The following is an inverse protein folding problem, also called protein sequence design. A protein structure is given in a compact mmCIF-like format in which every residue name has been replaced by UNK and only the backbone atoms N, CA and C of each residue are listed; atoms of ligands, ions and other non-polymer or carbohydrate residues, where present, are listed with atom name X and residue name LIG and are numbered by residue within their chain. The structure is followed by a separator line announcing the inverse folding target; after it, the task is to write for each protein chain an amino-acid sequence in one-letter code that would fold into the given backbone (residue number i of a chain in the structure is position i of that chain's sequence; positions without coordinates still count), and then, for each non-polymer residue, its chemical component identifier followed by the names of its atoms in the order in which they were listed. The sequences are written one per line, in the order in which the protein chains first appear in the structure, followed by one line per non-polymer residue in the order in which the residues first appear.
data_IF_149652942629
#
_entry.id   IF_149652942629
#
_cell.length_a   1.000
_cell.length_b   1.000
_cell.length_c   1.000
_cell.angle_alpha   90.00
_cell.angle_beta   90.00
_cell.angle_gamma   90.00
#
_symmetry.space_group_name_H-M   'P 1'
#
loop_
_entity.id
_entity.type
_entity.pdbx_description
1 polymer ?
#
# COMPACT_ATOMS: atom_id res chain seq x y z
N UNK A 1 28.77 47.43 -19.50
CA UNK A 1 29.38 45.69 -19.10
C UNK A 1 27.66 45.60 -18.85
N UNK A 2 26.46 44.83 -19.42
CA UNK A 2 25.41 44.12 -18.75
C UNK A 2 25.79 43.19 -18.42
N UNK A 3 25.57 43.06 -17.33
CA UNK A 3 25.41 41.25 -16.39
C UNK A 3 24.64 40.58 -17.16
N UNK A 4 24.32 40.02 -17.83
CA UNK A 4 23.37 38.59 -18.06
C UNK A 4 23.05 38.22 -16.79
N UNK A 5 22.40 38.21 -16.02
CA UNK A 5 21.51 37.88 -15.05
C UNK A 5 20.80 36.01 -15.53
N UNK A 6 21.75 35.18 -15.81
CA UNK A 6 21.24 33.42 -15.90
C UNK A 6 19.89 33.32 -15.07
N UNK A 7 18.97 33.52 -15.67
CA UNK A 7 17.62 32.80 -14.73
C UNK A 7 17.69 31.52 -14.80
N UNK A 8 18.41 31.07 -14.31
CA UNK A 8 18.17 29.78 -13.92
C UNK A 8 16.59 29.13 -13.73
N UNK A 9 16.47 28.85 -14.62
CA UNK A 9 14.91 27.79 -14.65
C UNK A 9 15.07 26.85 -14.18
N UNK A 10 14.65 26.63 -12.68
CA UNK A 10 14.09 25.78 -11.88
C UNK A 10 12.92 24.89 -12.75
N UNK A 11 13.20 23.89 -13.54
CA UNK A 11 12.25 22.90 -13.68
C UNK A 11 11.67 22.50 -12.48
N UNK A 12 10.83 23.09 -11.76
CA UNK A 12 9.59 22.40 -10.36
C UNK A 12 9.51 21.55 -11.05
N UNK A 13 10.15 19.96 -10.76
CA UNK A 13 9.72 18.54 -11.21
C UNK A 13 8.35 18.64 -10.35
N UNK A 14 7.02 18.24 -11.05
CA UNK A 14 6.14 18.22 -10.51
C UNK A 14 5.99 17.06 -10.04
N UNK A 15 5.07 17.22 -8.34
CA UNK A 15 5.11 16.30 -7.21
C UNK A 15 4.77 15.43 -7.94
N UNK A 16 5.09 14.16 -7.58
CA UNK A 16 4.34 12.33 -7.81
C UNK A 16 3.96 12.34 -6.18
N UNK A 17 2.72 12.29 -6.03
CA UNK A 17 1.85 11.83 -4.77
C UNK A 17 1.77 10.61 -4.66
N UNK A 18 1.64 9.12 -4.19
CA UNK A 18 1.07 8.20 -4.15
C UNK A 18 0.16 8.14 -2.41
N UNK A 19 -0.85 7.11 -1.78
CA UNK A 19 -1.31 6.61 -0.52
C UNK A 19 -1.25 5.43 -1.14
N UNK A 20 -1.08 4.39 0.17
CA UNK A 20 -1.69 3.39 0.50
C UNK A 20 -2.27 3.30 1.26
N UNK A 21 -3.21 2.16 1.09
CA UNK A 21 -4.03 2.11 2.57
C UNK A 21 -4.42 0.71 2.90
N UNK A 22 -4.04 0.17 3.99
CA UNK A 22 -4.21 -1.30 4.51
C UNK A 22 -5.65 -1.01 5.29
N UNK A 23 -6.14 -2.16 5.20
CA UNK A 23 -7.68 -2.92 5.45
C UNK A 23 -7.41 -3.96 6.58
N UNK A 24 -7.85 -3.38 8.00
CA UNK A 24 -7.82 -4.73 9.20
C UNK A 24 -9.21 -5.57 8.09
N UNK A 25 -9.49 -6.97 8.52
CA UNK A 25 -10.53 -7.75 8.05
C UNK A 25 -10.81 -8.13 9.16
N UNK A 26 -11.84 -8.60 9.22
CA UNK A 26 -12.37 -9.80 10.55
C UNK A 26 -13.65 -10.05 9.82
N UNK A 27 -14.23 -11.44 9.84
CA UNK A 27 -15.52 -11.98 9.94
C UNK A 27 -15.74 -12.43 11.35
N UNK A 28 -17.59 -12.40 11.21
CA UNK A 28 -17.70 -12.91 12.63
C UNK A 28 -17.42 -13.94 13.45
N UNK A 29 -17.47 -15.27 12.37
CA UNK A 29 -17.05 -16.47 12.98
C UNK A 29 -15.35 -16.93 12.72
N UNK A 30 -15.29 -16.01 13.71
CA UNK A 30 -13.64 -16.00 13.87
C UNK A 30 -12.96 -17.38 14.14
N UNK A 31 -13.34 -18.21 14.64
CA UNK A 31 -13.33 -19.35 14.88
C UNK A 31 -12.54 -19.97 13.31
N UNK A 32 -12.95 -19.78 12.20
CA UNK A 32 -12.54 -20.19 11.03
C UNK A 32 -12.12 -19.75 10.17
N UNK A 33 -11.80 -18.22 10.54
CA UNK A 33 -11.83 -17.78 9.32
C UNK A 33 -10.08 -16.88 9.33
N UNK A 34 -9.26 -17.50 8.37
CA UNK A 34 -7.61 -17.06 7.68
C UNK A 34 -7.93 -15.61 7.11
N UNK A 35 -7.05 -14.52 7.98
CA UNK A 35 -7.14 -13.26 7.29
C UNK A 35 -6.65 -13.32 5.98
N UNK A 36 -5.58 -14.18 5.51
CA UNK A 36 -4.87 -14.03 4.37
C UNK A 36 -6.08 -14.70 3.25
N UNK A 37 -6.78 -15.95 3.94
CA UNK A 37 -7.59 -16.41 2.92
C UNK A 37 -8.60 -15.44 2.29
N UNK A 38 -9.86 -15.14 3.58
CA UNK A 38 -10.67 -13.75 3.41
C UNK A 38 -10.26 -12.46 2.45
N UNK A 39 -8.50 -12.05 2.78
CA UNK A 39 -8.19 -10.96 1.83
C UNK A 39 -8.24 -11.18 0.43
N UNK A 40 -7.72 -12.32 0.14
CA UNK A 40 -7.82 -13.16 -1.12
C UNK A 40 -9.19 -12.99 -1.57
N UNK A 41 -10.57 -13.56 -0.96
CA UNK A 41 -11.30 -14.21 -1.95
C UNK A 41 -11.91 -12.43 -1.65
N UNK A 42 -11.45 -11.88 -0.75
CA UNK A 42 -11.93 -10.40 -1.03
C UNK A 42 -11.73 -9.14 -2.23
N UNK A 43 -10.19 -9.76 -2.54
CA UNK A 43 -9.65 -9.38 -3.52
C UNK A 43 -10.24 -9.98 -5.23
N UNK A 44 -10.57 -11.21 -5.32
CA UNK A 44 -11.23 -12.25 -6.03
C UNK A 44 -12.81 -11.61 -6.42
N UNK A 45 -13.53 -11.05 -5.58
CA UNK A 45 -14.59 -11.10 -5.74
C UNK A 45 -14.62 -9.01 -6.36
N UNK A 46 -13.42 -8.95 -6.50
CA UNK A 46 -13.13 -7.25 -7.28
C UNK A 46 -14.15 -7.61 -8.67
N UNK A 47 -15.00 -7.00 -9.13
CA UNK A 47 -15.65 -7.38 -10.91
C UNK A 47 -14.95 -6.54 -11.24
N UNK A 48 -14.36 -5.29 -11.01
CA UNK A 48 -13.69 -4.55 -11.53
C UNK A 48 -12.66 -5.03 -13.17
N UNK A 49 -12.50 -4.32 -14.20
CA UNK A 49 -11.41 -4.20 -14.92
C UNK A 49 -10.66 -4.37 -14.29
N UNK A 50 -9.60 -5.73 -14.10
CA UNK A 50 -8.01 -5.23 -14.13
C UNK A 50 -7.36 -6.06 -15.00
N UNK A 51 -5.92 -6.02 -14.89
CA UNK A 51 -4.63 -7.10 -15.26
C UNK A 51 -4.46 -7.67 -14.12
N UNK A 52 -4.01 -8.81 -13.87
CA UNK A 52 -3.01 -9.61 -12.77
C UNK A 52 -1.76 -8.96 -12.85
N UNK A 53 -1.28 -8.34 -11.94
CA UNK A 53 -0.09 -7.86 -11.16
C UNK A 53 1.15 -9.04 -11.05
N UNK A 54 2.22 -9.10 -11.64
CA UNK A 54 3.48 -9.75 -11.35
C UNK A 54 4.14 -9.30 -10.94
N UNK A 55 3.95 -8.71 -9.62
CA UNK A 55 5.22 -7.82 -9.28
C UNK A 55 6.67 -8.31 -8.59
N UNK A 56 8.05 -7.85 -10.00
CA UNK A 56 8.85 -8.92 -9.54
C UNK A 56 9.81 -7.72 -8.28
N UNK A 57 10.05 -8.38 -6.96
CA UNK A 57 10.31 -7.50 -5.94
C UNK A 57 11.97 -7.91 -6.01
N UNK A 58 12.27 -8.44 -7.00
CA UNK A 58 13.47 -9.09 -6.90
C UNK A 58 15.07 -8.33 -7.05
N UNK A 59 14.59 -7.35 -7.33
CA UNK A 59 15.49 -5.94 -7.72
C UNK A 59 15.47 -4.60 -6.57
N UNK A 60 14.39 -5.10 -5.64
CA UNK A 60 14.19 -4.14 -4.69
C UNK A 60 15.38 -4.86 -3.54
N UNK A 61 15.68 -3.58 -2.62
CA UNK A 61 16.56 -4.15 -1.69
C UNK A 61 16.28 -3.05 -0.28
N UNK A 62 15.50 -3.07 0.72
CA UNK A 62 15.01 -2.03 1.64
C UNK A 62 16.20 -2.03 2.19
N UNK A 63 17.63 -2.35 2.10
CA UNK A 63 18.31 -1.87 2.58
C UNK A 63 19.53 -0.94 1.92
N UNK A 64 19.19 -0.58 1.09
CA UNK A 64 19.77 0.23 0.06
C UNK A 64 18.88 1.56 -0.07
N UNK A 65 19.28 2.55 0.24
CA UNK A 65 19.07 3.52 0.04
C UNK A 65 19.32 4.43 -1.80
N UNK A 66 18.49 5.15 -2.64
CA UNK A 66 19.40 5.36 -3.60
C UNK A 66 20.17 6.52 -3.92
N UNK A 67 20.04 6.85 -2.91
CA UNK A 67 21.60 8.11 -2.43
C UNK A 67 22.78 7.10 -1.69
N UNK A 68 22.70 6.22 -2.12
CA UNK A 68 23.93 4.97 -1.69
C UNK A 68 24.39 4.81 -0.24
N UNK A 69 22.96 4.62 0.63
CA UNK A 69 23.08 4.81 2.12
C UNK A 69 22.86 3.29 1.85
N UNK A 70 23.82 2.64 2.89
CA UNK A 70 23.48 1.16 3.47
C UNK A 70 22.94 0.64 4.69
N UNK A 71 22.27 0.55 5.37
CA UNK A 71 21.91 -0.32 6.60
C UNK A 71 22.24 -1.76 6.72
N UNK A 72 22.74 -2.56 7.98
CA UNK A 72 22.78 -3.85 8.09
C UNK A 72 21.57 -4.74 8.46
N UNK A 73 20.71 -4.29 9.31
CA UNK A 73 19.24 -4.44 9.31
C UNK A 73 18.51 -3.12 9.75
N UNK A 74 16.97 -3.62 9.45
CA UNK A 74 16.08 -3.28 10.00
C UNK A 74 15.24 -3.62 10.93
N UNK A 75 14.12 -2.83 11.31
CA UNK A 75 13.72 -3.05 12.29
C UNK A 75 12.47 -4.05 12.19
N UNK A 76 11.87 -4.14 10.91
CA UNK A 76 10.85 -5.00 10.53
C UNK A 76 11.56 -6.37 9.84
N UNK A 77 13.14 -6.21 9.80
CA UNK A 77 13.40 -7.76 9.03
C UNK A 77 13.06 -9.03 9.67
N UNK A 78 12.66 -9.02 11.51
CA UNK A 78 12.66 -10.09 12.12
C UNK A 78 10.63 -10.45 12.33
N UNK A 79 10.02 -9.49 11.80
CA UNK A 79 8.97 -9.60 11.72
C UNK A 79 8.51 -9.98 10.21
N UNK A 80 9.30 -9.38 9.46
CA UNK A 80 9.42 -9.97 7.67
C UNK A 80 9.30 -11.17 7.68
N UNK A 81 10.64 -11.52 8.47
CA UNK A 81 11.05 -13.29 8.44
C UNK A 81 9.92 -14.21 8.58
N UNK A 82 9.17 -13.93 10.16
CA UNK A 82 8.27 -14.32 10.80
C UNK A 82 6.60 -14.40 9.69
N UNK A 83 6.37 -13.85 8.90
CA UNK A 83 5.25 -13.48 7.86
C UNK A 83 5.95 -14.54 7.16
N UNK A 84 6.88 -14.66 6.13
CA UNK A 84 7.27 -15.64 5.51
C UNK A 84 7.45 -16.72 5.54
N UNK A 85 7.77 -16.88 7.06
CA UNK A 85 8.14 -18.53 7.41
C UNK A 85 6.34 -19.05 7.64
N UNK A 86 5.25 -18.61 8.29
CA UNK A 86 3.61 -18.99 8.09
C UNK A 86 3.37 -18.97 6.66
N UNK A 87 3.89 -18.10 5.71
CA UNK A 87 3.16 -17.94 4.54
C UNK A 87 3.70 -19.26 4.09
N UNK A 88 5.02 -19.75 4.23
CA UNK A 88 5.72 -20.82 3.44
C UNK A 88 4.55 -22.55 4.10
N UNK A 89 4.05 -22.05 4.95
CA UNK A 89 2.87 -23.65 5.64
C UNK A 89 1.79 -23.30 4.95
N UNK A 90 1.49 -22.19 3.79
CA UNK A 90 0.58 -21.94 3.28
C UNK A 90 0.07 -22.91 2.03
N UNK A 91 -0.45 -23.82 1.42
CA UNK A 91 -0.87 -24.05 0.35
C UNK A 91 -0.78 -23.82 -0.72
N UNK A 92 -0.73 -22.16 -0.94
CA UNK A 92 -0.54 -21.23 -2.14
C UNK A 92 1.21 -20.63 -2.27
N UNK A 93 1.11 -20.19 -3.10
CA UNK A 93 2.59 -19.55 -3.53
C UNK A 93 2.33 -18.22 -3.60
N UNK A 94 3.75 -17.26 -3.24
CA UNK A 94 3.29 -15.82 -2.79
C UNK A 94 2.75 -15.19 -3.84
N UNK A 95 3.19 -15.31 -5.16
CA UNK A 95 2.19 -14.47 -5.58
C UNK A 95 0.46 -14.86 -5.55
N UNK A 96 0.23 -15.94 -5.79
CA UNK A 96 -1.06 -16.30 -5.44
C UNK A 96 -1.58 -15.51 -4.32
N UNK A 97 -1.10 -15.51 -3.36
CA UNK A 97 -1.88 -14.74 -2.26
C UNK A 97 -1.51 -13.40 -2.06
N UNK A 98 -0.49 -12.81 -2.82
CA UNK A 98 -0.38 -11.58 -3.20
C UNK A 98 -1.68 -10.83 -4.20
N UNK A 99 -2.36 -11.86 -4.84
CA UNK A 99 -3.69 -11.06 -5.28
C UNK A 99 -3.46 -10.02 -6.26
N UNK A 100 -2.75 -9.59 -6.55
CA UNK A 100 -1.96 -8.80 -6.91
C UNK A 100 -3.30 -7.71 -8.66
N UNK A 101 -3.62 -6.98 -8.34
CA UNK A 101 -4.22 -6.19 -9.67
C UNK A 101 -4.01 -4.31 -9.75
N UNK A 102 -3.67 -4.77 -11.06
CA UNK A 102 -3.70 -3.30 -11.51
C UNK A 102 -4.86 -2.92 -12.45
N UNK A 103 -5.49 -2.03 -11.28
CA UNK A 103 -7.16 -1.41 -11.66
C UNK A 103 -6.95 -0.84 -13.21
N UNK A 104 -8.42 -0.03 -13.78
CA UNK A 104 -8.10 0.76 -15.05
C UNK A 104 -7.79 2.10 -14.70
N UNK A 105 -7.70 2.49 -13.73
CA UNK A 105 -7.47 3.80 -13.08
C UNK A 105 -6.02 4.11 -12.64
N UNK A 106 -5.35 2.99 -12.78
CA UNK A 106 -3.55 2.67 -12.44
C UNK A 106 -3.66 2.51 -11.22
N UNK A 107 -4.41 2.27 -10.38
CA UNK A 107 -4.50 2.07 -8.65
C UNK A 107 -4.26 0.42 -8.71
N UNK A 108 -3.68 -0.11 -7.61
CA UNK A 108 -3.11 -1.39 -7.13
C UNK A 108 -3.94 -1.80 -6.27
N UNK A 109 -4.54 -3.13 -6.25
CA UNK A 109 -5.22 -3.59 -4.85
C UNK A 109 -4.88 -5.05 -5.30
N UNK A 110 -4.38 -5.57 -3.91
CA UNK A 110 -3.85 -6.17 -3.38
C UNK A 110 -3.82 -7.41 -1.92
N UNK A 111 -2.96 -8.03 -1.54
CA UNK A 111 -3.14 -8.37 -0.24
C UNK A 111 -1.54 -8.25 0.52
N UNK A 112 -1.71 -7.71 0.98
CA UNK A 112 -0.13 -7.47 1.87
C UNK A 112 -0.54 -8.07 3.25
N UNK A 113 0.53 -8.98 2.82
CA UNK A 113 0.29 -10.55 4.40
C UNK A 113 -1.05 -10.85 4.93
N UNK A 114 -1.52 -10.16 5.60
CA UNK A 114 -3.22 -10.46 5.92
C UNK A 114 -3.99 -9.18 5.79
N UNK A 115 -3.38 -7.98 5.11
CA UNK A 115 -4.22 -7.17 5.22
C UNK A 115 -4.63 -6.75 3.21
N UNK A 116 -5.73 -6.34 3.24
CA UNK A 116 -6.09 -5.90 1.72
C UNK A 116 -5.67 -4.59 1.88
N UNK A 117 -4.84 -4.46 1.10
CA UNK A 117 -4.16 -2.94 0.60
C UNK A 117 -4.71 -2.23 -0.74
N UNK A 118 -5.07 -1.52 -1.02
CA UNK A 118 -5.37 -0.43 -2.11
C UNK A 118 -4.15 0.92 -2.13
N UNK A 119 -3.71 0.83 -3.30
CA UNK A 119 -2.64 2.04 -3.31
C UNK A 119 -2.97 2.83 -5.21
N UNK A 120 -3.30 4.21 -4.36
CA UNK A 120 -3.57 4.95 -5.65
C UNK A 120 -2.23 5.03 -6.50
N UNK A 121 -3.05 5.37 -7.75
CA UNK A 121 -2.26 5.45 -9.08
C UNK A 121 -1.40 7.02 -8.30
N UNK A 122 -0.56 6.83 -9.34
CA UNK A 122 0.61 8.30 -8.99
C UNK A 122 -0.23 9.42 -9.09
N UNK A 123 -0.48 10.57 -8.24
CA UNK A 123 -1.02 11.42 -8.73
C UNK A 123 -0.13 12.69 -8.73
N UNK A 124 -0.82 14.06 -9.44
CA UNK A 124 0.05 15.30 -9.73
C UNK A 124 -0.50 16.23 -8.81
N UNK A 125 -1.16 16.19 -8.09
CA UNK A 125 -2.00 16.76 -6.92
C UNK A 125 -2.78 16.50 -5.92
N UNK A 126 -2.89 17.10 -4.58
CA UNK A 126 -3.46 16.70 -3.49
C UNK A 126 -4.94 16.03 -3.60
N UNK A 127 -5.56 17.44 -4.74
CA UNK A 127 -6.89 16.72 -5.47
C UNK A 127 -7.46 15.84 -5.67
N UNK A 128 -6.55 15.30 -6.40
CA UNK A 128 -6.16 13.81 -7.34
C UNK A 128 -5.95 12.82 -6.40
N UNK A 129 -4.77 12.74 -5.76
CA UNK A 129 -4.80 12.39 -4.06
C UNK A 129 -5.79 11.77 -3.52
N UNK A 130 -6.87 12.57 -3.24
CA UNK A 130 -7.79 12.63 -2.36
C UNK A 130 -8.91 11.91 -2.74
N UNK A 131 -8.88 12.22 -4.58
CA UNK A 131 -10.23 11.91 -4.92
C UNK A 131 -9.66 9.81 -5.35
N UNK A 132 -8.35 9.63 -5.50
CA UNK A 132 -8.01 8.35 -5.99
C UNK A 132 -8.01 7.40 -4.09
N UNK A 133 -7.83 8.10 -3.24
CA UNK A 133 -8.54 7.44 -2.43
C UNK A 133 -9.39 7.22 -1.97
N UNK A 134 -10.65 8.29 -1.96
CA UNK A 134 -12.02 8.04 -1.65
C UNK A 134 -12.65 7.07 -2.89
N UNK A 135 -12.04 7.31 -4.00
CA UNK A 135 -12.52 5.80 -4.77
C UNK A 135 -11.83 5.13 -4.35
N UNK A 136 -10.64 4.39 -3.97
CA UNK A 136 -10.38 3.48 -3.33
C UNK A 136 -11.47 2.79 -2.21
N UNK A 137 -11.99 3.79 -1.03
CA UNK A 137 -12.51 2.89 -0.36
C UNK A 137 -13.84 2.40 -0.51
N UNK A 138 -14.40 3.62 -1.75
CA UNK A 138 -15.50 2.95 -2.65
C UNK A 138 -15.43 1.64 -3.55
N UNK A 139 -14.39 0.92 -3.90
CA UNK A 139 -14.07 0.24 -4.62
C UNK A 139 -13.70 -1.30 -3.70
N UNK A 140 -13.14 -0.88 -2.60
CA UNK A 140 -13.20 -2.24 -1.55
C UNK A 140 -14.53 -2.04 -0.53
N UNK A 141 -15.73 -1.33 -0.81
CA UNK A 141 -16.77 -1.33 -0.32
C UNK A 141 -17.50 -2.27 -1.07
N UNK A 142 -17.28 -1.96 -2.10
CA UNK A 142 -18.30 -2.83 -3.18
C UNK A 142 -17.76 -4.07 -3.18
N UNK A 143 -16.64 -4.30 -3.06
CA UNK A 143 -16.11 -5.85 -3.20
C UNK A 143 -16.54 -6.32 -1.61
N UNK A 144 -16.33 -6.06 -0.73
CA UNK A 144 -17.29 -6.45 0.68
C UNK A 144 -18.71 -7.11 0.46
N UNK A 145 -19.27 -5.66 -0.19
CA UNK A 145 -20.89 -5.73 -0.54
C UNK A 145 -21.03 -7.38 -1.49
N UNK A 146 -20.15 -7.54 -2.36
CA UNK A 146 -20.09 -8.61 -3.16
C UNK A 146 -19.94 -9.63 -2.75
N UNK A 147 -18.79 -9.98 -1.72
CA UNK A 147 -18.06 -11.26 -0.63
C UNK A 147 -19.62 -11.30 0.27
N UNK A 148 -20.02 -10.24 1.30
CA UNK A 148 -21.32 -10.48 1.81
C UNK A 148 -22.28 -11.30 1.40
N UNK A 149 -22.43 -11.36 -0.16
CA UNK A 149 -23.24 -12.35 -0.49
C UNK A 149 -23.19 -13.59 -0.62
N UNK A 150 -22.31 -13.83 -0.71
CA UNK A 150 -21.70 -15.37 -0.62
C UNK A 150 -21.28 -15.70 0.60
N UNK A 151 -21.39 -15.09 1.91
CA UNK A 151 -21.27 -15.47 3.20
C UNK A 151 -22.69 -15.53 3.92
N UNK A 152 -23.79 -16.36 3.86
CA UNK A 152 -24.53 -16.66 4.79
C UNK A 152 -24.50 -16.51 6.06
N UNK A 153 -25.17 -15.19 6.34
CA UNK A 153 -25.28 -14.40 7.58
C UNK A 153 -23.90 -13.87 8.78
N UNK A 154 -22.71 -14.20 7.89
CA UNK A 154 -21.74 -14.08 8.88
C UNK A 154 -21.17 -12.55 8.02
N UNK A 155 -20.94 -12.03 8.07
CA UNK A 155 -20.42 -10.76 7.03
C UNK A 155 -18.68 -10.12 7.93
N UNK A 156 -18.99 -10.14 6.31
CA UNK A 156 -16.83 -9.54 6.67
C UNK A 156 -17.15 -8.32 7.14
N UNK A 157 -15.92 -7.65 7.50
CA UNK A 157 -16.39 -6.46 7.77
C UNK A 157 -14.55 -5.66 8.05
N UNK A 158 -14.35 -4.63 7.56
CA UNK A 158 -13.46 -4.06 7.10
C UNK A 158 -12.72 -3.12 8.03
N UNK A 159 -11.99 -2.63 8.24
CA UNK A 159 -11.43 -1.67 9.29
C UNK A 159 -10.24 -1.11 8.72
N UNK A 160 -10.32 0.54 8.83
CA UNK A 160 -9.33 1.75 8.48
C UNK A 160 -8.90 2.12 9.90
N UNK A 161 -8.05 1.57 10.47
CA UNK A 161 -7.36 1.82 12.25
C UNK A 161 -6.19 1.28 11.72
N UNK A 162 -5.30 1.94 12.72
CA UNK A 162 -3.66 1.75 12.97
C UNK A 162 -3.47 0.55 13.31
N UNK A 163 -4.09 -0.43 14.35
CA UNK A 163 -3.51 -1.07 15.33
C UNK A 163 -5.18 -2.61 15.52
N UNK A 164 -4.60 -3.67 15.19
CA UNK A 164 -5.58 -4.47 16.06
C UNK A 164 -5.48 -4.85 17.84
N UNK A 165 -6.31 -5.66 18.14
CA UNK A 165 -6.39 -6.11 19.52
C UNK A 165 -4.89 -7.10 19.64
N UNK A 166 -4.33 -7.59 18.10
CA UNK A 166 -3.14 -8.72 18.45
C UNK A 166 -1.88 -7.99 18.47
N UNK A 167 -1.78 -6.67 18.12
CA UNK A 167 -0.55 -6.06 18.29
C UNK A 167 -0.01 -5.91 16.88
N UNK A 168 -0.50 -6.26 15.94
CA UNK A 168 -0.45 -6.32 14.62
C UNK A 168 -0.93 -3.99 13.83
N UNK A 169 0.03 -3.99 13.95
CA UNK A 169 0.02 -2.68 12.87
C UNK A 169 -0.70 -2.55 11.52
N UNK A 170 -1.12 -2.14 11.43
CA UNK A 170 -1.93 -1.69 9.41
C UNK A 170 -2.47 0.09 9.34
N UNK A 171 -2.50 0.69 8.40
CA UNK A 171 -2.22 1.94 8.29
C UNK A 171 -2.35 2.73 6.98
N UNK A 172 -1.61 3.98 6.82
CA UNK A 172 -1.65 4.40 5.35
C UNK A 172 -0.10 4.63 5.30
N UNK A 173 0.31 4.80 4.37
CA UNK A 173 1.56 5.63 3.72
C UNK A 173 1.27 6.15 2.66
N UNK A 174 2.18 7.43 3.23
CA UNK A 174 2.28 8.65 1.94
C UNK A 174 3.49 8.84 1.34
N UNK A 175 3.42 8.47 0.54
CA UNK A 175 4.13 8.36 -1.00
C UNK A 175 4.47 9.80 -1.46
N UNK A 176 6.08 10.21 -1.48
CA UNK A 176 6.11 11.65 -1.62
C UNK A 176 7.41 11.54 -2.85
N UNK A 177 7.43 11.86 -4.15
CA UNK A 177 8.52 12.02 -5.02
C UNK A 177 9.21 13.15 -4.53
N UNK A 178 10.62 13.39 -4.09
CA UNK A 178 11.15 14.66 -3.83
C UNK A 178 12.67 14.50 -4.87
N UNK A 179 12.86 15.35 -4.63
CA UNK A 179 13.98 15.69 -5.57
C UNK A 179 15.02 15.25 -4.92
N UNK A 180 16.16 14.93 -5.61
CA UNK A 180 17.53 14.10 -4.45
C UNK A 180 18.42 15.38 -4.13
N UNK A 181 18.52 16.44 -4.56
CA UNK A 181 19.00 17.51 -3.97
C UNK A 181 18.48 18.49 -2.85
N UNK A 182 17.88 17.63 -2.83
CA UNK A 182 16.40 18.07 -0.82
C UNK A 182 17.50 17.87 0.13
N UNK A 183 17.76 18.86 0.54
CA UNK A 183 18.62 18.33 2.36
C UNK A 183 17.30 17.51 3.19
N UNK A 184 18.31 16.34 3.49
CA UNK A 184 17.69 15.81 4.86
C UNK A 184 17.15 16.14 5.61
N UNK A 185 17.47 17.40 6.46
CA UNK A 185 17.09 18.24 7.30
C UNK A 185 15.76 19.20 7.05
N UNK A 186 15.89 19.47 5.85
CA UNK A 186 14.69 20.11 5.68
C UNK A 186 13.45 18.96 5.10
N UNK A 187 13.90 18.42 5.49
CA UNK A 187 12.19 16.89 5.18
C UNK A 187 12.14 16.82 6.48
N UNK A 188 12.95 16.56 7.31
CA UNK A 188 12.95 16.25 8.59
C UNK A 188 12.12 17.52 9.21
N UNK A 189 12.49 18.59 9.50
CA UNK A 189 11.96 20.06 9.94
C UNK A 189 10.54 20.47 9.12
N UNK A 190 10.23 19.71 7.78
CA UNK A 190 9.09 19.84 7.63
C UNK A 190 7.85 18.87 7.46
N UNK A 191 8.72 17.88 7.58
CA UNK A 191 7.62 16.83 7.93
C UNK A 191 7.56 16.39 9.60
N UNK A 192 8.22 16.01 10.35
CA UNK A 192 8.29 16.24 11.57
C UNK A 192 7.37 17.02 12.85
N UNK A 193 6.60 17.96 12.36
CA UNK A 193 5.41 18.62 12.69
C UNK A 193 4.16 17.95 12.76
N UNK A 194 4.13 17.74 11.74
CA UNK A 194 2.65 16.86 11.22
C UNK A 194 2.74 15.10 11.20
N UNK A 195 3.70 14.66 11.84
CA UNK A 195 4.07 13.47 12.38
C UNK A 195 4.07 13.29 13.95
#
# INVERSE_FOLDING_TARGET
GYRKHDAQVHHMSVPLLGMETEYGIIREDKENSDPVEESMKLLQACERKSVSGKWAYSQENSHLDMRGFKVGSLAQDEEEDAFCAEDRKRPYSYLDMKCDRVLTNGARFYNDHTHPEYSTPECRSVLSLVAHDVAGERIVAECVAIRNRELEGKPLQLFKNNTDYSGHSYGTHDNYLIPRETPFEDLVNGLAPFL
#
